data_IF_544750141188
#
_entry.id   IF_544750141188
#
_cell.length_a   1.000
_cell.length_b   1.000
_cell.length_c   1.000
_cell.angle_alpha   90.00
_cell.angle_beta   90.00
_cell.angle_gamma   90.00
#
_symmetry.space_group_name_H-M   'P 1'
#
loop_
_entity.id
_entity.type
_entity.pdbx_description
1 polymer ?
#
# COMPACT_ATOMS: atom_id res chain seq x y z
N UNK A 1 -11.22 9.47 20.15
CA UNK A 1 -10.43 10.69 19.87
C UNK A 1 -8.95 10.90 20.73
N UNK A 2 -9.27 10.26 22.30
CA UNK A 2 -7.77 10.77 22.86
C UNK A 2 -6.78 9.83 23.30
N UNK A 3 -7.21 8.14 22.86
CA UNK A 3 -5.88 7.04 22.79
C UNK A 3 -4.94 7.39 21.34
N UNK A 4 -5.85 7.83 20.40
CA UNK A 4 -4.95 8.17 18.95
C UNK A 4 -3.88 8.94 18.94
N UNK A 5 -4.32 9.99 19.71
CA UNK A 5 -3.17 11.41 19.96
C UNK A 5 -1.95 11.08 21.21
N UNK A 6 -2.20 10.29 21.73
CA UNK A 6 -1.43 9.70 23.00
C UNK A 6 0.20 9.28 22.23
N UNK A 7 -0.87 8.09 21.35
CA UNK A 7 0.34 7.13 20.63
C UNK A 7 1.37 8.18 19.43
N UNK A 8 0.40 8.97 19.16
CA UNK A 8 1.09 9.83 18.18
C UNK A 8 2.37 10.91 18.55
N UNK A 9 2.01 11.17 20.60
CA UNK A 9 2.57 11.97 20.68
C UNK A 9 4.22 11.30 21.11
N UNK A 10 3.95 10.02 21.45
CA UNK A 10 4.89 8.79 21.92
C UNK A 10 5.75 8.55 20.87
N UNK A 11 5.44 8.48 19.48
CA UNK A 11 5.96 8.47 18.47
C UNK A 11 7.16 9.16 18.29
N UNK A 12 7.07 10.61 18.72
CA UNK A 12 8.07 11.80 17.96
C UNK A 12 8.64 12.41 19.34
N UNK A 13 8.35 12.19 20.87
CA UNK A 13 9.34 12.67 21.36
C UNK A 13 9.53 11.35 22.36
N UNK A 14 10.04 10.36 22.05
CA UNK A 14 11.18 9.45 22.03
C UNK A 14 11.46 9.78 24.18
N UNK A 15 10.18 9.87 24.84
CA UNK A 15 10.33 9.64 26.16
C UNK A 15 11.15 8.24 26.92
N UNK A 16 11.95 7.62 26.79
CA UNK A 16 12.58 6.14 27.84
C UNK A 16 11.65 6.05 28.92
N UNK A 17 10.91 4.58 28.70
CA UNK A 17 10.48 4.16 29.63
C UNK A 17 11.42 3.41 30.78
N UNK A 18 11.76 4.00 32.14
CA UNK A 18 12.46 3.68 32.99
C UNK A 18 12.38 1.77 33.17
N UNK A 19 13.64 1.39 32.78
CA UNK A 19 13.06 -0.24 33.28
C UNK A 19 14.25 -0.61 33.89
N UNK A 20 13.94 -1.28 35.02
CA UNK A 20 14.70 -1.93 36.51
C UNK A 20 15.83 -3.11 35.92
N UNK A 21 16.40 -3.16 36.36
CA UNK A 21 17.08 -4.40 36.61
C UNK A 21 17.08 -5.76 37.27
N UNK A 22 17.24 -7.12 37.31
CA UNK A 22 18.51 -7.99 36.80
C UNK A 22 17.80 -9.29 37.15
N UNK A 23 18.70 -10.25 36.12
CA UNK A 23 19.03 -11.25 37.02
C UNK A 23 19.41 -12.46 35.81
N UNK A 24 20.35 -13.25 36.15
CA UNK A 24 21.46 -13.82 35.75
C UNK A 24 21.00 -15.50 35.84
N UNK A 25 20.93 -16.56 35.15
CA UNK A 25 21.21 -18.05 34.97
C UNK A 25 21.55 -18.78 33.75
N UNK A 26 22.19 -20.20 34.08
CA UNK A 26 23.25 -20.51 33.32
C UNK A 26 22.38 -21.67 31.83
N UNK A 27 23.27 -22.36 31.28
CA UNK A 27 23.36 -23.05 30.32
C UNK A 27 22.72 -24.65 30.72
N UNK A 28 22.28 -25.24 29.62
CA UNK A 28 22.45 -26.14 28.72
C UNK A 28 22.00 -26.87 27.99
N UNK A 29 22.58 -27.56 27.15
CA UNK A 29 22.72 -28.44 25.79
C UNK A 29 21.60 -28.41 24.79
N UNK A 30 22.53 -28.36 24.18
CA UNK A 30 22.43 -29.24 22.24
C UNK A 30 20.80 -29.57 21.41
N UNK A 31 20.42 -28.83 20.57
CA UNK A 31 19.72 -29.08 19.68
C UNK A 31 19.58 -28.43 18.24
N UNK A 32 20.25 -29.04 17.55
CA UNK A 32 20.26 -28.62 15.63
C UNK A 32 19.18 -28.76 15.38
N UNK A 33 18.84 -27.64 15.57
CA UNK A 33 17.47 -26.95 14.69
C UNK A 33 18.16 -26.23 13.92
N UNK A 34 18.22 -26.00 12.79
CA UNK A 34 17.88 -24.43 11.98
C UNK A 34 17.01 -23.69 12.64
N UNK A 35 17.30 -22.44 13.53
CA UNK A 35 16.48 -21.81 14.12
C UNK A 35 16.46 -20.80 12.36
N UNK A 36 15.25 -21.23 11.89
CA UNK A 36 14.51 -20.04 11.37
C UNK A 36 14.42 -18.56 11.93
N UNK A 37 15.79 -18.21 11.93
CA UNK A 37 15.80 -16.51 13.53
C UNK A 37 13.90 -16.15 12.59
N UNK A 38 13.13 -16.16 13.69
CA UNK A 38 12.12 -15.41 13.78
C UNK A 38 12.13 -14.22 13.65
N UNK A 39 12.10 -13.83 12.31
CA UNK A 39 12.29 -12.39 11.63
C UNK A 39 11.23 -11.60 12.32
N UNK A 40 11.97 -10.70 12.85
CA UNK A 40 11.29 -9.26 13.77
C UNK A 40 10.13 -9.03 12.46
N UNK A 41 9.29 -8.34 12.81
CA UNK A 41 8.22 -7.99 11.74
C UNK A 41 8.46 -6.40 11.57
N UNK A 42 8.90 -5.70 10.63
CA UNK A 42 9.01 -4.80 10.16
C UNK A 42 7.98 -3.95 9.31
N UNK A 43 7.31 -3.20 9.80
CA UNK A 43 5.57 -2.73 9.08
C UNK A 43 6.39 -1.23 8.31
N UNK A 44 6.32 -1.30 7.29
CA UNK A 44 6.20 0.41 6.40
C UNK A 44 4.96 1.15 7.40
N UNK A 45 5.24 2.46 7.95
CA UNK A 45 3.88 2.55 8.78
C UNK A 45 3.87 4.27 8.03
N UNK A 46 4.77 4.53 7.40
CA UNK A 46 4.91 6.26 6.91
C UNK A 46 6.15 6.66 6.40
N UNK A 47 5.80 7.61 5.92
CA UNK A 47 7.11 8.41 4.85
C UNK A 47 6.55 10.01 5.48
N UNK A 48 8.19 10.61 5.37
CA UNK A 48 7.87 12.19 5.55
C UNK A 48 7.77 12.74 4.18
N UNK A 49 7.32 13.66 3.69
CA UNK A 49 7.34 14.35 2.87
C UNK A 49 7.58 15.90 3.11
N UNK A 50 9.21 15.94 1.93
CA UNK A 50 9.32 17.44 2.08
C UNK A 50 8.75 18.36 1.50
N UNK A 51 7.80 19.48 2.36
CA UNK A 51 7.52 20.77 1.60
C UNK A 51 7.59 21.44 2.32
N UNK A 52 7.35 22.68 1.79
CA UNK A 52 7.72 24.11 2.04
C UNK A 52 7.03 25.29 2.04
N UNK A 53 5.61 24.71 2.41
CA UNK A 53 4.06 25.14 2.99
C UNK A 53 3.36 23.87 3.65
N UNK A 54 2.87 24.07 4.62
CA UNK A 54 2.23 22.75 5.74
C UNK A 54 0.85 22.80 5.29
N UNK A 55 0.19 24.01 5.36
CA UNK A 55 -1.39 24.33 4.83
C UNK A 55 -1.15 24.25 3.66
N UNK A 56 -0.13 24.87 2.61
CA UNK A 56 -0.54 24.20 0.91
C UNK A 56 -1.01 23.07 0.87
N UNK A 57 0.44 21.95 1.35
CA UNK A 57 0.60 20.73 1.24
C UNK A 57 -1.19 20.05 1.95
N UNK A 58 -1.29 20.46 3.19
CA UNK A 58 -2.60 19.81 3.67
C UNK A 58 -3.99 19.72 3.04
N UNK A 59 -4.28 21.35 2.21
CA UNK A 59 -5.08 21.73 1.30
C UNK A 59 -4.82 20.54 0.09
N UNK A 60 -3.99 20.61 -0.71
CA UNK A 60 -4.00 19.13 -1.43
C UNK A 60 -4.20 18.07 -0.93
N UNK A 61 -3.15 17.10 -0.46
CA UNK A 61 -3.55 16.16 -0.30
C UNK A 61 -5.28 15.43 0.36
N UNK A 62 -5.75 16.67 1.32
CA UNK A 62 -7.32 16.42 2.18
C UNK A 62 -8.24 16.84 0.42
N UNK A 63 -7.76 17.67 -0.52
CA UNK A 63 -9.11 18.06 -1.39
C UNK A 63 -8.78 16.41 -2.57
N UNK A 64 -7.28 15.64 -2.33
CA UNK A 64 -7.55 14.45 -2.90
C UNK A 64 -8.19 13.60 -2.06
N UNK A 65 -9.04 13.89 -1.38
CA UNK A 65 -10.14 12.67 -0.37
C UNK A 65 -9.11 11.95 0.56
N UNK A 66 -7.78 12.25 1.00
CA UNK A 66 -6.98 11.50 1.53
C UNK A 66 -7.27 11.73 3.01
N UNK A 67 -7.62 10.86 4.04
CA UNK A 67 -8.04 10.73 5.54
C UNK A 67 -7.16 11.32 6.14
N UNK A 68 -7.31 12.71 7.40
CA UNK A 68 -6.20 13.79 7.41
C UNK A 68 -6.17 12.52 8.95
N UNK A 69 -5.36 11.80 9.39
CA UNK A 69 -5.27 11.57 10.89
C UNK A 69 -4.92 12.31 11.95
N UNK A 70 -3.71 12.94 11.54
CA UNK A 70 -3.39 13.80 12.67
C UNK A 70 -3.07 15.58 12.00
N UNK A 71 -3.16 16.65 13.02
CA UNK A 71 -2.70 17.97 12.40
C UNK A 71 -2.25 17.91 13.69
N UNK A 72 -1.05 18.62 14.59
CA UNK A 72 -0.63 18.91 15.83
C UNK A 72 0.22 20.07 16.12
N UNK A 73 0.61 20.81 16.45
CA UNK A 73 2.48 21.62 16.53
C UNK A 73 2.62 21.16 17.39
N UNK A 74 3.99 21.46 17.84
CA UNK A 74 4.76 21.27 19.34
C UNK A 74 5.52 22.30 19.48
N UNK A 75 4.69 23.19 20.38
CA UNK A 75 5.81 24.90 20.37
C UNK A 75 5.91 25.32 19.01
N UNK A 76 6.76 26.38 18.86
CA UNK A 76 6.53 27.22 17.43
C UNK A 76 7.91 26.54 16.46
N UNK A 77 8.43 25.16 17.06
CA UNK A 77 9.35 25.10 16.25
C UNK A 77 9.04 23.65 15.39
N UNK A 78 7.81 22.82 16.02
CA UNK A 78 7.68 21.89 15.21
C UNK A 78 5.92 22.05 14.55
N UNK A 79 5.48 20.73 13.80
CA UNK A 79 4.06 20.60 13.33
C UNK A 79 4.22 19.59 12.60
N UNK A 80 3.11 18.25 13.00
CA UNK A 80 3.20 17.22 12.44
C UNK A 80 1.70 17.08 11.63
N UNK A 81 1.33 17.24 10.56
CA UNK A 81 0.47 16.49 9.34
C UNK A 81 0.23 15.21 9.03
N UNK A 82 -0.39 14.30 9.37
CA UNK A 82 -0.37 12.82 9.07
C UNK A 82 -1.79 12.93 7.69
N UNK A 83 -1.52 12.17 6.90
CA UNK A 83 -2.43 11.93 5.80
C UNK A 83 -2.51 10.29 5.02
N UNK A 84 -3.42 9.48 5.23
CA UNK A 84 -3.34 8.32 4.72
C UNK A 84 -4.63 8.18 3.86
N UNK A 85 -3.93 7.63 2.46
CA UNK A 85 -4.02 7.48 1.17
C UNK A 85 -5.36 6.66 0.84
N UNK A 86 -6.61 6.62 0.48
CA UNK A 86 -7.91 5.50 0.84
C UNK A 86 -7.26 4.52 -0.18
N UNK A 87 -7.99 3.15 0.91
CA UNK A 87 -7.34 1.86 1.25
C UNK A 87 -5.77 1.50 1.96
N UNK A 88 -5.08 2.79 1.29
CA UNK A 88 -3.26 2.40 2.47
C UNK A 88 -3.30 1.75 3.61
N UNK A 89 -2.70 1.15 3.72
CA UNK A 89 -1.98 0.91 5.36
C UNK A 89 -0.99 1.80 5.98
N UNK A 90 -0.36 2.61 5.26
CA UNK A 90 0.52 3.48 5.04
C UNK A 90 0.31 5.15 5.07
N UNK A 91 0.82 5.74 5.59
CA UNK A 91 0.72 7.15 5.83
C UNK A 91 2.00 8.04 4.96
N UNK A 92 1.51 9.29 5.22
CA UNK A 92 2.35 10.54 5.02
C UNK A 92 2.48 11.03 5.49
N UNK A 93 3.62 11.83 6.31
CA UNK A 93 3.75 13.21 6.97
C UNK A 93 4.10 14.62 6.29
N UNK A 94 4.15 15.28 6.64
CA UNK A 94 4.55 16.60 6.56
C UNK A 94 4.31 17.72 7.49
N UNK A 95 5.31 18.62 7.34
CA UNK A 95 5.36 19.58 8.56
C UNK A 95 7.01 19.75 8.84
N UNK A 96 6.49 20.90 10.17
CA UNK A 96 7.75 22.14 10.61
C UNK A 96 8.90 21.13 11.22
N UNK A 97 9.75 21.15 10.77
CA UNK A 97 11.22 20.65 11.81
C UNK A 97 11.26 18.74 11.95
N UNK A 98 10.49 18.34 10.62
CA UNK A 98 10.29 16.86 10.36
C UNK A 98 11.59 15.71 9.31
N UNK A 99 12.38 17.05 8.65
CA UNK A 99 12.77 16.75 7.79
C UNK A 99 13.89 18.00 7.17
N UNK A 100 15.19 17.28 6.89
CA UNK A 100 16.17 18.25 6.06
C UNK A 100 16.02 18.25 4.50
N UNK A 101 15.16 17.12 3.97
CA UNK A 101 15.15 17.57 2.46
C UNK A 101 14.89 18.39 1.83
N UNK A 102 15.35 18.50 0.92
CA UNK A 102 14.71 19.63 -0.13
C UNK A 102 13.06 19.90 -0.45
N UNK A 103 11.98 20.73 -0.34
CA UNK A 103 10.99 20.94 -0.92
C UNK A 103 11.04 20.20 -2.28
N UNK A 104 10.04 19.60 -2.31
CA UNK A 104 9.45 18.57 -4.08
C UNK A 104 10.62 17.65 -4.12
N UNK A 105 11.43 17.05 -3.51
CA UNK A 105 12.22 16.55 -3.21
C UNK A 105 12.14 14.45 -3.59
N UNK A 106 11.14 14.38 -2.92
CA UNK A 106 10.78 12.87 -2.73
C UNK A 106 10.08 12.56 -4.41
N UNK A 107 10.98 11.82 -4.39
CA UNK A 107 10.71 10.99 -6.27
C UNK A 107 10.24 9.33 -5.79
N UNK A 108 9.60 8.75 -6.25
CA UNK A 108 9.43 7.23 -6.43
C UNK A 108 8.58 6.92 -5.70
N UNK A 109 7.50 7.82 -5.91
CA UNK A 109 6.28 7.17 -4.27
C UNK A 109 5.60 6.39 -5.10
N UNK A 110 5.55 5.24 -5.03
CA UNK A 110 4.14 4.46 -5.63
C UNK A 110 2.56 4.54 -4.96
N UNK A 111 1.85 4.30 -5.79
CA UNK A 111 -0.08 4.25 -5.61
C UNK A 111 0.19 3.32 -6.12
N UNK A 112 -0.14 2.31 -5.36
CA UNK A 112 -0.72 1.13 -6.17
C UNK A 112 -2.72 0.98 -6.28
N UNK A 113 -3.13 0.70 -7.95
CA UNK A 113 -4.19 0.48 -8.35
C UNK A 113 -5.04 -0.40 -8.54
N UNK A 114 -6.28 -0.96 -8.71
CA UNK A 114 -6.82 -2.07 -9.17
C UNK A 114 -6.96 -1.58 -10.90
N UNK A 115 -7.28 -0.65 -11.18
CA UNK A 115 -7.59 0.40 -12.23
C UNK A 115 -7.43 1.51 -12.64
N UNK A 116 -6.48 1.69 -13.24
CA UNK A 116 -5.01 3.11 -13.82
C UNK A 116 -6.52 4.31 -13.98
N UNK A 117 -7.35 4.04 -14.89
CA UNK A 117 -8.41 4.83 -15.65
C UNK A 117 -8.86 5.74 -14.82
N UNK A 118 -9.74 4.69 -14.03
CA UNK A 118 -10.62 4.96 -13.44
C UNK A 118 -10.04 6.35 -11.70
N UNK A 119 -8.81 5.34 -11.11
CA UNK A 119 -8.17 6.43 -10.21
C UNK A 119 -7.45 7.37 -11.00
N UNK A 120 -6.93 7.54 -11.93
CA UNK A 120 -6.61 8.95 -12.83
C UNK A 120 -7.70 9.82 -13.05
N UNK A 121 -9.17 9.08 -13.21
CA UNK A 121 -10.11 10.35 -13.58
C UNK A 121 -10.46 10.65 -12.11
N UNK A 122 -10.75 10.29 -11.04
CA UNK A 122 -10.94 10.70 -10.04
C UNK A 122 -9.81 11.85 -9.55
N UNK A 123 -8.70 11.45 -9.68
CA UNK A 123 -7.66 11.96 -8.88
C UNK A 123 -7.46 14.08 -9.71
N UNK A 124 -8.14 13.78 -11.36
CA UNK A 124 -7.90 14.80 -12.54
C UNK A 124 -9.35 15.54 -11.47
N UNK A 125 -10.27 15.10 -11.02
CA UNK A 125 -11.78 15.30 -10.65
C UNK A 125 -11.47 16.28 -9.36
N UNK A 126 -10.35 15.46 -8.85
CA UNK A 126 -10.08 16.44 -7.23
C UNK A 126 -9.54 17.32 -7.37
N UNK A 127 -8.95 17.77 -8.61
CA UNK A 127 -7.99 19.01 -8.96
C UNK A 127 -6.59 18.45 -8.78
N UNK A 128 -5.85 17.12 -9.24
CA UNK A 128 -5.04 16.68 -9.49
C UNK A 128 -4.40 16.80 -10.87
N UNK A 129 -3.03 17.62 -11.00
CA UNK A 129 -2.32 17.57 -12.32
C UNK A 129 -1.98 16.20 -12.66
N UNK A 130 -3.39 14.82 -13.45
CA UNK A 130 -2.30 13.63 -13.23
C UNK A 130 -2.09 13.74 -15.14
N UNK A 131 -0.70 13.26 -15.27
CA UNK A 131 -0.45 12.69 -16.58
C UNK A 131 -1.61 11.83 -16.82
N UNK A 132 -1.54 11.87 -18.55
CA UNK A 132 -2.47 11.02 -19.63
C UNK A 132 -1.96 9.04 -19.00
N UNK A 133 -2.27 8.12 -18.88
CA UNK A 133 -2.43 6.87 -18.98
C UNK A 133 -0.93 6.45 -20.18
N UNK A 134 -0.16 6.04 -19.77
CA UNK A 134 1.09 5.09 -20.39
C UNK A 134 1.52 3.86 -19.56
N UNK A 135 2.22 3.51 -20.43
CA UNK A 135 2.46 1.55 -20.12
C UNK A 135 4.36 1.45 -20.78
N UNK A 136 4.92 0.70 -20.12
CA UNK A 136 6.02 0.02 -20.11
C UNK A 136 5.88 -1.23 -21.29
N UNK A 137 7.10 -1.17 -22.36
CA UNK A 137 7.17 -2.60 -23.13
C UNK A 137 8.15 -3.69 -22.14
N UNK A 138 8.74 -3.00 -21.22
CA UNK A 138 9.40 -3.64 -20.16
C UNK A 138 10.13 -2.97 -19.33
N UNK A 139 10.70 -3.47 -18.35
CA UNK A 139 12.05 -2.77 -17.43
C UNK A 139 12.90 -1.82 -17.96
N UNK A 140 12.55 -0.43 -17.71
CA UNK A 140 13.95 0.80 -18.34
C UNK A 140 13.18 0.74 -19.52
N UNK A 141 12.09 0.06 -20.43
CA UNK A 141 11.71 1.07 -21.76
C UNK A 141 11.10 2.08 -21.49
N UNK A 142 11.19 3.22 -22.67
CA UNK A 142 10.23 4.67 -22.49
C UNK A 142 8.59 4.22 -22.11
N UNK A 143 8.29 5.08 -22.16
CA UNK A 143 7.19 5.70 -21.81
C UNK A 143 6.25 5.69 -23.55
N UNK A 144 5.26 4.32 -23.55
CA UNK A 144 4.38 4.65 -24.32
C UNK A 144 3.00 4.89 -24.24
N UNK A 145 2.76 6.20 -24.69
CA UNK A 145 1.10 6.62 -24.75
C UNK A 145 0.03 5.50 -24.81
N UNK A 146 -0.72 5.42 -23.61
CA UNK A 146 -2.35 4.74 -23.28
C UNK A 146 -1.83 3.70 -22.37
N UNK A 147 -2.77 2.83 -22.10
CA UNK A 147 -3.02 1.50 -21.10
C UNK A 147 -2.35 0.62 -21.78
N UNK A 148 -1.19 -0.47 -21.18
CA UNK A 148 -1.46 -1.51 -21.78
C UNK A 148 -2.07 -2.36 -22.15
N UNK A 149 -1.85 -2.47 -23.37
CA UNK A 149 -2.54 -3.05 -24.54
C UNK A 149 -3.05 -4.34 -24.57
N UNK A 150 -1.94 -5.40 -23.79
CA UNK A 150 -2.33 -6.66 -23.46
C UNK A 150 -2.59 -6.92 -22.14
N UNK A 151 -2.90 -5.62 -21.16
CA UNK A 151 -3.97 -5.74 -19.62
C UNK A 151 -2.44 -6.18 -18.90
N UNK A 152 -1.40 -6.25 -18.85
CA UNK A 152 -0.82 -6.74 -18.30
C UNK A 152 -0.28 -5.98 -16.91
N UNK A 153 -0.27 -7.02 -16.24
CA UNK A 153 -0.26 -6.68 -14.67
C UNK A 153 0.97 -5.53 -14.27
N UNK A 154 1.30 -4.57 -13.68
CA UNK A 154 2.39 -3.96 -13.67
C UNK A 154 3.17 -3.04 -14.68
N UNK A 155 2.15 -2.77 -15.93
CA UNK A 155 2.37 -2.17 -17.07
C UNK A 155 1.99 -1.21 -16.89
N UNK A 156 0.57 -0.69 -16.15
CA UNK A 156 -0.02 0.71 -16.42
C UNK A 156 0.38 1.31 -15.51
N UNK A 157 0.59 2.88 -16.02
CA UNK A 157 1.36 4.04 -15.08
C UNK A 157 0.26 5.32 -15.34
N UNK A 158 0.45 5.99 -14.52
CA UNK A 158 -0.15 7.37 -14.29
C UNK A 158 1.38 8.20 -13.19
N UNK A 159 1.04 9.40 -13.50
CA UNK A 159 1.93 10.10 -12.47
C UNK A 159 1.57 11.44 -12.53
N UNK A 160 1.57 11.72 -11.28
CA UNK A 160 1.14 13.31 -10.87
C UNK A 160 2.22 14.30 -9.59
N UNK A 161 2.11 15.34 -9.42
CA UNK A 161 3.10 16.20 -8.49
C UNK A 161 2.11 16.59 -7.32
N UNK A 162 2.81 16.66 -6.37
CA UNK A 162 1.91 17.48 -5.38
C UNK A 162 2.33 19.32 -5.93
N UNK A 163 2.08 20.12 -5.30
CA UNK A 163 2.40 21.76 -5.07
C UNK A 163 3.77 22.20 -5.26
N UNK A 164 4.56 20.99 -4.32
CA UNK A 164 6.03 21.46 -4.19
C UNK A 164 6.90 20.83 -4.89
N UNK A 165 6.59 19.24 -5.90
CA UNK A 165 6.73 19.10 -7.01
C UNK A 165 7.56 17.25 -6.66
N UNK A 166 7.00 17.35 -5.45
CA UNK A 166 7.16 15.68 -4.79
C UNK A 166 6.35 14.54 -5.79
N UNK A 167 7.11 13.83 -6.54
CA UNK A 167 6.42 12.70 -7.58
C UNK A 167 5.98 11.45 -6.82
N UNK A 168 4.76 11.40 -7.37
CA UNK A 168 3.57 10.36 -7.45
C UNK A 168 3.78 9.55 -9.03
N UNK A 169 3.93 8.00 -8.36
CA UNK A 169 3.56 7.08 -9.92
C UNK A 169 2.36 6.39 -9.34
N UNK A 170 1.53 6.31 -10.01
CA UNK A 170 0.35 5.16 -10.04
C UNK A 170 0.48 3.95 -10.79
N UNK A 171 0.70 2.60 -10.19
CA UNK A 171 0.78 1.64 -10.93
C UNK A 171 0.03 0.68 -11.04
N UNK A 172 -0.83 0.36 -11.86
CA UNK A 172 -1.98 -0.93 -11.93
C UNK A 172 -1.18 -2.15 -11.69
N UNK A 173 -2.21 -2.89 -10.63
CA UNK A 173 -1.53 -4.04 -10.31
C UNK A 173 -2.89 -4.74 -10.51
N UNK A 174 -3.32 -5.91 -11.32
CA UNK A 174 -4.18 -6.60 -11.28
C UNK A 174 -4.50 -7.72 -10.69
N UNK A 175 -2.70 -8.43 -10.25
CA UNK A 175 -2.05 -9.90 -10.29
C UNK A 175 -0.99 -9.43 -9.59
N UNK A 176 -0.76 -9.86 -8.27
CA UNK A 176 0.30 -9.71 -7.61
C UNK A 176 1.84 -10.66 -7.81
N UNK A 177 2.73 -10.19 -8.03
CA UNK A 177 3.93 -11.16 -8.37
C UNK A 177 4.33 -12.28 -6.91
N UNK A 178 4.43 -13.37 -7.44
CA UNK A 178 4.84 -14.46 -6.18
C UNK A 178 5.21 -13.88 -5.21
N UNK A 179 4.94 -14.33 -3.95
CA UNK A 179 6.01 -14.06 -2.49
C UNK A 179 5.88 -12.65 -2.46
N UNK A 180 5.15 -11.24 -3.33
CA UNK A 180 5.22 -10.24 -2.46
C UNK A 180 4.24 -10.12 -0.60
N UNK A 181 3.19 -10.59 -1.20
CA UNK A 181 2.14 -11.28 -0.07
C UNK A 181 2.43 -12.04 0.72
N UNK A 182 2.69 -12.22 2.02
CA UNK A 182 2.89 -13.53 3.01
C UNK A 182 1.60 -14.43 2.41
N UNK A 183 1.90 -15.38 2.90
CA UNK A 183 1.16 -16.22 2.21
C UNK A 183 -0.38 -16.66 3.30
N UNK A 184 -0.36 -15.54 4.34
CA UNK A 184 -1.56 -15.77 5.21
C UNK A 184 -2.29 -14.62 5.56
N UNK A 185 -2.13 -13.45 4.73
CA UNK A 185 -3.21 -12.30 4.40
C UNK A 185 -4.05 -12.11 3.43
N UNK A 186 -5.19 -12.77 3.38
CA UNK A 186 -6.29 -12.73 2.52
C UNK A 186 -6.65 -11.94 2.58
N UNK A 187 -6.35 -10.11 2.45
CA UNK A 187 -6.67 -8.71 2.49
C UNK A 187 -7.09 -8.38 0.93
N UNK A 188 -8.00 -7.62 0.66
CA UNK A 188 -8.60 -6.59 0.06
C UNK A 188 -8.80 -5.26 0.30
N UNK A 189 -7.86 -4.45 -0.04
CA UNK A 189 -7.97 -2.93 0.47
C UNK A 189 -9.26 -2.43 -0.13
N UNK A 190 -10.20 -2.22 -0.80
CA UNK A 190 -11.09 -1.93 -1.70
C UNK A 190 -12.31 -2.87 -2.35
N UNK A 191 -13.37 -2.70 -1.60
CA UNK A 191 -15.03 -3.15 -2.52
C UNK A 191 -14.88 -3.62 -3.87
N UNK A 192 -13.97 -2.61 -4.63
CA UNK A 192 -13.92 -2.95 -6.21
C UNK A 192 -13.20 -4.29 -6.60
N UNK A 193 -11.44 -3.99 -5.71
CA UNK A 193 -10.87 -4.86 -5.38
C UNK A 193 -11.57 -6.17 -5.15
N UNK A 194 -12.25 -6.62 -3.90
CA UNK A 194 -12.68 -8.11 -3.39
C UNK A 194 -14.06 -8.29 -4.75
N UNK A 195 -14.76 -7.35 -5.34
CA UNK A 195 -15.86 -7.67 -6.19
C UNK A 195 -15.06 -8.04 -7.40
N UNK A 196 -13.89 -7.27 -7.72
CA UNK A 196 -12.90 -8.27 -8.74
C UNK A 196 -12.57 -9.42 -9.01
N UNK A 197 -11.97 -9.57 -7.51
CA UNK A 197 -11.68 -10.77 -7.70
C UNK A 197 -12.95 -12.03 -7.21
N UNK A 198 -13.91 -11.43 -6.94
CA UNK A 198 -14.99 -12.41 -6.76
C UNK A 198 -15.34 -12.71 -8.18
N UNK A 199 -15.75 -12.13 -9.40
CA UNK A 199 -15.76 -12.48 -10.38
C UNK A 199 -14.83 -12.95 -11.40
N UNK A 200 -13.38 -12.76 -10.89
CA UNK A 200 -12.42 -14.19 -11.80
C UNK A 200 -12.81 -15.18 -11.41
N UNK A 201 -12.68 -14.75 -9.55
CA UNK A 201 -13.07 -16.83 -9.03
C UNK A 201 -14.17 -17.26 -9.76
N UNK A 202 -15.39 -16.40 -9.52
CA UNK A 202 -16.62 -17.37 -10.38
C UNK A 202 -16.50 -17.71 -12.04
N UNK A 203 -15.52 -17.15 -12.62
CA UNK A 203 -15.21 -17.62 -14.40
C UNK A 203 -14.45 -18.87 -13.74
N UNK A 204 -13.49 -18.67 -13.13
CA UNK A 204 -12.34 -19.55 -13.03
C UNK A 204 -13.38 -20.70 -12.86
N UNK A 205 -13.92 -20.61 -11.84
CA UNK A 205 -14.85 -21.57 -10.61
C UNK A 205 -15.71 -22.48 -12.11
N UNK A 206 -16.73 -21.45 -12.88
CA UNK A 206 -17.71 -21.76 -14.05
C UNK A 206 -16.74 -22.94 -15.17
N UNK A 207 -15.42 -22.39 -15.38
CA UNK A 207 -14.96 -23.76 -16.39
C UNK A 207 -13.86 -25.11 -15.46
N UNK A 208 -13.80 -24.62 -13.93
CA UNK A 208 -13.94 -25.92 -13.12
C UNK A 208 -15.17 -26.99 -13.40
N UNK A 209 -15.71 -26.80 -13.13
CA UNK A 209 -17.48 -27.24 -13.08
C UNK A 209 -17.73 -27.89 -14.56
N UNK A 210 -17.27 -27.29 -15.57
CA UNK A 210 -17.25 -27.91 -16.82
C UNK A 210 -16.21 -28.57 -16.73
N UNK A 211 -14.97 -28.83 -16.65
CA UNK A 211 -14.37 -30.18 -16.14
C UNK A 211 -14.30 -31.14 -15.60
N UNK A 212 -15.24 -30.85 -14.67
CA UNK A 212 -15.96 -32.06 -13.67
C UNK A 212 -17.21 -32.57 -14.10
N UNK A 213 -17.59 -32.48 -15.16
CA UNK A 213 -18.89 -33.31 -15.89
C UNK A 213 -20.10 -31.82 -15.86
N UNK A 214 -19.74 -30.66 -15.80
CA UNK A 214 -20.83 -29.67 -15.46
C UNK A 214 -21.71 -30.18 -14.43
N UNK A 215 -21.07 -30.86 -12.94
CA UNK A 215 -21.64 -30.78 -11.57
C UNK A 215 -21.73 -29.36 -10.84
N UNK A 216 -22.44 -28.92 -10.25
CA UNK A 216 -22.54 -27.92 -9.50
C UNK A 216 -22.02 -28.86 -8.25
N UNK A 217 -20.48 -27.96 -8.17
CA UNK A 217 -19.61 -27.84 -6.30
C UNK A 217 -20.30 -27.22 -5.75
N UNK A 218 -20.89 -28.38 -4.53
CA UNK A 218 -21.20 -27.89 -3.72
C UNK A 218 -20.28 -27.43 -2.48
N UNK A 219 -18.88 -27.72 -2.74
CA UNK A 219 -17.90 -26.95 -1.95
C UNK A 219 -17.44 -25.75 -2.49
N UNK A 220 -17.76 -24.86 -3.54
CA UNK A 220 -17.62 -23.88 -3.74
C UNK A 220 -16.81 -22.76 -3.11
N UNK A 221 -17.26 -22.57 -2.05
CA UNK A 221 -17.07 -21.38 -0.90
C UNK A 221 -15.04 -22.05 -0.98
N UNK A 222 -15.18 -23.08 -0.25
CA UNK A 222 -14.24 -23.26 -0.42
C UNK A 222 -12.92 -23.26 -1.54
N UNK A 223 -13.56 -23.52 -2.58
CA UNK A 223 -12.18 -23.49 -3.68
C UNK A 223 -12.28 -22.27 -4.34
N UNK A 224 -13.38 -21.17 -3.90
CA UNK A 224 -13.23 -19.63 -4.11
C UNK A 224 -11.85 -19.48 -3.10
N UNK A 225 -12.30 -19.98 -1.96
CA UNK A 225 -11.40 -19.10 -1.06
C UNK A 225 -9.72 -19.48 -1.17
N UNK A 226 -9.56 -20.53 -1.67
CA UNK A 226 -8.57 -21.23 -2.17
C UNK A 226 -8.15 -20.28 -3.52
N UNK A 227 -8.59 -20.26 -4.63
CA UNK A 227 -8.24 -19.26 -5.63
C UNK A 227 -7.93 -18.02 -5.16
N UNK A 228 -8.99 -17.33 -4.58
CA UNK A 228 -8.99 -15.85 -4.27
C UNK A 228 -7.33 -15.61 -3.12
N UNK A 229 -7.40 -16.80 -2.25
CA UNK A 229 -6.23 -16.59 -1.28
C UNK A 229 -4.72 -16.46 -2.64
N UNK A 230 -4.58 -17.85 -3.37
CA UNK A 230 -3.53 -18.13 -4.37
C UNK A 230 -3.35 -17.41 -5.43
N UNK A 231 -4.78 -16.64 -6.04
CA UNK A 231 -4.40 -15.23 -6.78
C UNK A 231 -3.50 -14.20 -6.19
N UNK A 232 -4.17 -13.75 -4.61
CA UNK A 232 -3.48 -13.05 -3.96
C UNK A 232 -1.86 -13.11 -3.93
N UNK A 233 -1.18 -14.35 -3.56
CA UNK A 233 -0.10 -14.38 -3.30
C UNK A 233 1.11 -15.47 -4.34
N UNK A 234 -0.05 -14.66 -5.92
CA UNK A 234 0.75 -15.53 -6.94
C UNK A 234 1.27 -16.90 -6.83
N UNK A 235 0.43 -18.21 -6.24
CA UNK A 235 0.64 -18.95 -6.23
C UNK A 235 -0.50 -19.98 -7.49
N UNK A 236 0.00 -21.61 -7.28
CA UNK A 236 -0.68 -22.12 -8.44
C UNK A 236 -2.62 -21.97 -8.50
N UNK A 237 -3.35 -21.27 -9.42
CA UNK A 237 -4.43 -21.30 -9.26
C UNK A 237 -5.15 -22.59 -8.90
N UNK A 238 -6.23 -23.13 -8.14
CA UNK A 238 -6.72 -24.61 -8.18
C UNK A 238 -7.55 -24.70 -10.13
N UNK A 239 -7.54 -26.25 -9.78
CA UNK A 239 -7.56 -26.71 -11.02
C UNK A 239 -9.40 -27.16 -11.16
#
# INVERSE_FOLDING_TARGET
MTRSLALLTQMYLGMPCRQTKELDMSDDVVRSKTAKTAMIDLKFEAVVIPVSDVDRAKRFYGGLGWRLDADFPVGDTFRVVQFTPPGSPASIHFGTGLTSAAPGSAQGLYLIVSDIEAARAELVARGADASEVFHRAGPGQPAISGKDPEGRSYSSFASFKDPDGNGWLLQEITVRLPGRVEAGDTTFTSLNELAGALRRTAAAHGEHEKRTGGTRDENWPDWYAEYMAAEQIGQPLPT
#
